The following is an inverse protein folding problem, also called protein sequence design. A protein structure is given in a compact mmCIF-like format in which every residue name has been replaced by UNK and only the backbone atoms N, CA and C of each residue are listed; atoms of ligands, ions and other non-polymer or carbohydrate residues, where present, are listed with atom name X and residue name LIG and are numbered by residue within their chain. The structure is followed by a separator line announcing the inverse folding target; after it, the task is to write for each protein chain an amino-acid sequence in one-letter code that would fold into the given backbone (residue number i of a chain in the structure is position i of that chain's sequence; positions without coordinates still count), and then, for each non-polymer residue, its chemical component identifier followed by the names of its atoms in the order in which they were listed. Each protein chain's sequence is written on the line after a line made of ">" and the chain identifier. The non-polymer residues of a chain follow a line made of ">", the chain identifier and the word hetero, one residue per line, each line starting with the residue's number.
data_IF_869647225782
#
_entry.id   IF_869647225782
#
_cell.length_a   1.000
_cell.length_b   1.000
_cell.length_c   1.000
_cell.angle_alpha   90.00
_cell.angle_beta   90.00
_cell.angle_gamma   90.00
#
_symmetry.space_group_name_H-M   'P 1'
#
loop_
_entity.id
_entity.type
_entity.pdbx_description
1 polymer ?
#
# COMPACT_ATOMS: atom_id res chain seq x y z
N UNK A 1 11.98 17.70 11.32
CA UNK A 1 10.74 16.91 10.79
C UNK A 1 10.03 16.04 11.54
N UNK A 2 9.30 15.98 11.88
CA UNK A 2 8.77 14.90 12.13
C UNK A 2 9.36 13.55 11.40
N UNK A 3 9.66 12.30 11.91
CA UNK A 3 10.24 11.24 11.25
C UNK A 3 8.69 10.36 10.77
N UNK A 4 9.03 10.32 9.90
CA UNK A 4 7.52 9.66 8.52
C UNK A 4 7.15 8.42 9.05
N UNK A 5 8.53 7.63 9.31
CA UNK A 5 8.43 6.67 9.69
C UNK A 5 7.42 6.27 11.31
N UNK A 6 7.85 6.92 12.16
CA UNK A 6 6.89 7.19 13.37
C UNK A 6 5.85 7.77 13.29
N UNK A 7 4.88 8.22 11.91
CA UNK A 7 3.94 8.64 11.92
C UNK A 7 2.72 7.44 12.48
N UNK A 8 1.60 8.28 13.38
CA UNK A 8 0.24 7.94 13.80
C UNK A 8 -0.27 6.96 12.40
N UNK A 9 -0.50 5.95 12.34
CA UNK A 9 -1.32 5.25 10.94
C UNK A 9 -2.35 4.29 11.87
N UNK A 10 -3.93 4.97 11.92
CA UNK A 10 -4.44 4.52 13.04
C UNK A 10 -5.85 3.71 11.95
N UNK A 11 -5.58 4.84 10.56
CA UNK A 11 -7.29 4.38 9.81
C UNK A 11 -6.23 4.54 8.14
N UNK A 12 -6.42 3.86 7.15
CA UNK A 12 -6.18 4.05 5.35
C UNK A 12 -7.07 3.63 5.39
N UNK A 13 -7.42 4.92 4.56
CA UNK A 13 -8.76 4.82 3.40
C UNK A 13 -8.74 4.65 2.15
N UNK A 14 -8.90 3.23 1.15
CA UNK A 14 -8.85 3.28 0.04
C UNK A 14 -9.35 3.80 -1.08
N UNK A 15 -8.82 4.55 -2.21
CA UNK A 15 -10.13 5.04 -3.09
C UNK A 15 -9.54 5.01 -4.23
N UNK A 16 -10.23 4.19 -5.13
CA UNK A 16 -9.99 4.24 -7.04
C UNK A 16 -9.29 5.49 -7.22
N UNK A 17 -7.99 5.08 -7.97
CA UNK A 17 -7.61 6.67 -8.54
C UNK A 17 -8.19 7.24 -9.74
N UNK A 18 -9.06 6.16 -10.43
CA UNK A 18 -9.50 6.33 -11.71
C UNK A 18 -10.56 7.56 -11.11
N UNK A 19 -11.25 7.13 -10.22
CA UNK A 19 -12.26 8.34 -9.72
C UNK A 19 -12.27 9.18 -9.39
N UNK A 20 -12.27 10.55 -10.14
CA UNK A 20 -12.07 12.01 -9.05
C UNK A 20 -13.19 12.26 -8.27
N UNK A 21 -14.59 11.95 -8.26
CA UNK A 21 -15.41 12.21 -7.63
C UNK A 21 -14.58 11.59 -5.99
N UNK A 22 -13.72 10.65 -5.73
CA UNK A 22 -13.62 9.99 -4.78
C UNK A 22 -12.36 10.34 -4.34
N UNK A 23 -11.80 10.98 -5.34
CA UNK A 23 -9.94 11.48 -4.56
C UNK A 23 -9.83 13.03 -4.33
N UNK A 24 -11.22 13.81 -5.03
CA UNK A 24 -10.69 14.76 -4.52
C UNK A 24 -10.95 15.91 -3.19
N UNK A 25 -12.03 15.26 -2.15
CA UNK A 25 -12.07 15.76 -1.20
C UNK A 25 -12.59 14.85 -0.10
N UNK A 26 -11.03 13.16 -0.30
CA UNK A 26 -11.61 12.35 0.88
C UNK A 26 -10.60 12.27 2.34
N UNK A 27 -9.96 14.25 2.46
CA UNK A 27 -9.70 14.20 3.57
C UNK A 27 -11.00 14.56 4.66
N UNK A 28 -12.08 15.07 3.98
CA UNK A 28 -13.31 14.94 5.18
C UNK A 28 -13.89 13.79 5.82
N UNK A 29 -12.77 12.86 5.54
CA UNK A 29 -13.01 11.37 5.99
C UNK A 29 -12.46 11.07 7.67
N UNK A 30 -11.30 12.32 7.93
CA UNK A 30 -10.45 12.39 8.79
C UNK A 30 -9.55 10.91 8.93
N UNK A 31 -9.12 10.10 7.58
CA UNK A 31 -8.29 9.09 7.34
C UNK A 31 -6.74 9.92 7.76
N UNK A 32 -5.91 8.94 8.71
CA UNK A 32 -4.59 9.15 8.64
C UNK A 32 -3.81 9.21 7.70
N UNK A 33 -4.13 8.13 6.54
CA UNK A 33 -3.50 7.79 5.38
C UNK A 33 -4.83 7.58 4.34
N UNK A 34 -4.63 7.75 2.90
CA UNK A 34 -5.51 7.91 2.04
C UNK A 34 -4.29 6.69 0.83
N UNK A 35 -5.02 5.68 0.65
CA UNK A 35 -4.63 4.58 -0.20
C UNK A 35 -5.45 4.94 -1.46
N UNK A 36 -4.13 5.60 -2.41
CA UNK A 36 -4.59 5.91 -3.98
C UNK A 36 -4.32 4.59 -4.98
N UNK A 37 -5.44 4.13 -5.19
CA UNK A 37 -5.34 2.88 -6.07
C UNK A 37 -5.06 2.48 -7.42
N UNK A 38 -4.10 2.45 -8.44
CA UNK A 38 -3.95 1.76 -9.10
C UNK A 38 -3.85 0.51 -10.03
N UNK A 39 -4.54 -0.10 -8.94
CA UNK A 39 -4.25 -1.67 -8.88
C UNK A 39 -5.75 -2.29 -9.30
N UNK A 40 -6.09 -3.10 -8.17
CA UNK A 40 -7.58 -4.03 -8.72
C UNK A 40 -8.83 -3.17 -8.85
N UNK A 41 -8.88 -1.80 -7.66
CA UNK A 41 -9.87 -1.04 -8.45
C UNK A 41 -9.52 -0.23 -9.79
N UNK A 42 -9.24 -0.59 -10.86
CA UNK A 42 -8.82 0.30 -11.85
C UNK A 42 -8.75 -1.08 -13.18
N UNK A 43 -9.58 -0.94 -13.77
CA UNK A 43 -9.99 -1.87 -14.93
C UNK A 43 -8.20 -1.39 -16.13
N UNK A 44 -8.06 -2.61 -16.38
CA UNK A 44 -6.64 -3.08 -17.37
C UNK A 44 -6.41 -2.06 -18.40
N UNK A 45 -7.46 -1.60 -19.57
CA UNK A 45 -7.40 -0.76 -20.24
C UNK A 45 -7.80 0.82 -19.98
N UNK A 46 -7.84 0.67 -18.38
CA UNK A 46 -7.76 2.75 -17.90
C UNK A 46 -6.57 2.70 -16.96
N UNK A 47 -5.52 2.09 -16.76
CA UNK A 47 -4.25 2.44 -16.22
C UNK A 47 -3.90 3.41 -16.14
N UNK A 48 -3.73 4.02 -17.53
CA UNK A 48 -3.17 5.29 -18.37
C UNK A 48 -3.79 6.72 -17.54
N UNK A 49 -5.32 6.61 -18.04
CA UNK A 49 -6.17 7.45 -17.40
C UNK A 49 -6.41 7.67 -15.46
N UNK A 50 -6.07 6.52 -15.44
CA UNK A 50 -5.89 6.68 -13.33
C UNK A 50 -4.41 7.15 -13.13
N UNK A 51 -3.66 7.13 -13.83
CA UNK A 51 -2.31 7.57 -13.62
C UNK A 51 -2.44 9.22 -13.99
N UNK A 52 -2.73 9.56 -14.73
CA UNK A 52 -3.33 10.95 -15.38
C UNK A 52 -4.07 11.36 -14.22
N UNK A 53 -5.22 11.25 -13.64
CA UNK A 53 -5.83 11.82 -12.96
C UNK A 53 -5.07 11.45 -11.69
N UNK A 54 -4.52 10.58 -10.80
CA UNK A 54 -3.56 10.44 -9.65
C UNK A 54 -2.42 11.48 -9.67
N UNK A 55 -1.98 11.77 -11.33
CA UNK A 55 -0.07 12.82 -10.81
C UNK A 55 -1.46 14.10 -10.69
N UNK A 56 -2.27 14.73 -11.30
CA UNK A 56 -3.25 15.91 -11.02
C UNK A 56 -3.58 16.07 -9.93
N UNK A 57 -4.13 15.17 -9.06
CA UNK A 57 -4.71 14.80 -7.60
C UNK A 57 -3.35 14.97 -6.61
N UNK A 58 -2.53 14.90 -6.96
CA UNK A 58 -1.61 14.49 -6.14
C UNK A 58 -0.63 15.86 -5.93
N UNK A 59 -0.71 16.95 -6.90
CA UNK A 59 0.13 18.15 -7.57
C UNK A 59 -1.46 19.19 -7.10
N UNK A 60 -2.22 19.40 -7.38
CA UNK A 60 -3.65 20.29 -7.07
C UNK A 60 -4.43 20.14 -5.77
N UNK A 61 -4.56 18.78 -5.60
CA UNK A 61 -5.32 18.98 -4.16
C UNK A 61 -4.89 19.08 -2.84
N UNK A 62 -4.80 19.72 -1.57
CA UNK A 62 -4.40 20.09 -0.16
C UNK A 62 -5.14 18.42 0.24
N UNK A 63 -4.47 17.41 0.99
CA UNK A 63 -5.11 16.94 1.62
C UNK A 63 -4.96 16.93 2.78
N UNK A 64 -5.12 17.78 3.70
CA UNK A 64 -5.12 18.45 5.12
C UNK A 64 -3.85 17.77 5.91
N UNK A 65 -2.75 17.38 5.24
CA UNK A 65 -2.05 16.55 6.18
C UNK A 65 -1.90 14.75 6.07
N UNK A 66 -3.64 14.55 5.27
CA UNK A 66 -3.42 12.83 5.15
C UNK A 66 -2.31 12.30 4.58
N UNK A 67 -1.94 11.94 4.86
CA UNK A 67 -0.64 10.44 3.97
C UNK A 67 -1.06 10.27 2.47
N UNK A 68 -0.59 10.27 1.66
CA UNK A 68 -0.82 10.44 0.39
C UNK A 68 0.17 8.71 -0.02
N UNK A 69 -0.59 7.53 0.06
CA UNK A 69 0.21 6.03 -0.29
C UNK A 69 -0.45 6.00 -1.77
N UNK A 70 0.72 5.30 -2.54
CA UNK A 70 -0.17 5.17 -4.05
C UNK A 70 0.19 3.19 -3.75
N UNK A 71 -0.84 2.70 -4.02
CA UNK A 71 -1.00 1.23 -4.26
C UNK A 71 -0.80 1.16 -6.03
N UNK A 72 0.27 0.68 -6.29
CA UNK A 72 0.50 0.22 -7.34
C UNK A 72 0.39 -0.89 -8.36
N UNK A 73 0.50 -1.14 -9.42
CA UNK A 73 0.27 -2.70 -9.69
C UNK A 73 1.62 -3.64 -9.93
N UNK A 74 0.94 -5.21 -9.97
CA UNK A 74 1.93 -5.93 -9.47
C UNK A 74 3.04 -5.94 -10.16
N UNK A 75 3.95 -6.44 -9.69
CA UNK A 75 5.58 -6.43 -10.10
C UNK A 75 5.34 -7.69 -11.56
N UNK A 76 4.57 -8.22 -11.90
CA UNK A 76 4.70 -9.47 -12.57
C UNK A 76 3.73 -8.40 -14.22
N UNK A 77 3.16 -7.33 -13.66
CA UNK A 77 2.70 -6.80 -14.70
C UNK A 77 3.58 -5.79 -15.33
N UNK A 78 3.33 -5.55 -16.49
CA UNK A 78 3.64 -4.15 -17.08
C UNK A 78 3.93 -2.66 -16.87
N UNK A 79 2.54 -2.67 -15.83
CA UNK A 79 2.08 -0.90 -15.62
C UNK A 79 3.26 -0.34 -14.20
N UNK A 80 3.45 -1.13 -13.58
CA UNK A 80 4.37 -0.97 -11.87
C UNK A 80 5.25 0.25 -12.15
N UNK A 81 6.61 -0.03 -13.27
CA UNK A 81 6.99 0.95 -13.32
C UNK A 81 6.66 2.74 -13.16
N UNK A 82 5.84 2.47 -14.56
CA UNK A 82 5.32 4.09 -15.07
C UNK A 82 4.45 3.94 -13.50
N UNK A 83 3.54 3.35 -13.02
CA UNK A 83 2.97 4.21 -11.73
C UNK A 83 3.61 4.62 -10.68
N UNK A 84 5.06 3.87 -10.47
CA UNK A 84 5.42 4.80 -9.57
C UNK A 84 6.26 5.86 -10.02
N UNK A 85 6.70 5.97 -11.26
CA UNK A 85 7.04 7.31 -12.06
C UNK A 85 6.16 8.26 -11.47
N UNK A 86 4.99 8.04 -11.95
CA UNK A 86 3.85 8.93 -12.05
C UNK A 86 3.55 9.30 -10.75
N UNK A 87 3.29 8.60 -9.78
CA UNK A 87 3.36 8.54 -7.81
C UNK A 87 4.05 9.81 -7.52
N UNK A 88 5.86 9.40 -7.41
CA UNK A 88 6.76 10.13 -7.05
C UNK A 88 6.77 11.40 -8.03
N UNK A 89 6.43 11.85 -9.52
CA UNK A 89 6.66 13.04 -9.99
C UNK A 89 4.97 13.69 -9.40
N UNK A 90 4.47 13.01 -8.71
CA UNK A 90 2.92 13.50 -8.62
C UNK A 90 3.20 14.07 -7.04
N UNK A 91 4.05 13.50 -6.16
CA UNK A 91 4.64 14.09 -4.90
C UNK A 91 3.85 13.06 -3.88
N UNK A 92 3.58 11.74 -3.67
CA UNK A 92 3.32 11.01 -2.78
C UNK A 92 4.27 11.11 -1.88
N UNK A 93 3.85 10.31 -0.86
CA UNK A 93 4.49 10.30 0.82
C UNK A 93 5.00 8.55 0.48
N UNK A 94 4.10 7.83 -0.31
CA UNK A 94 4.67 6.27 0.09
C UNK A 94 3.79 5.73 -1.18
N UNK A 95 4.77 4.07 -1.35
CA UNK A 95 4.28 3.49 -2.29
C UNK A 95 4.19 2.08 -1.05
N UNK A 96 2.90 1.83 -2.06
CA UNK A 96 2.71 0.13 -1.62
C UNK A 96 2.58 -0.71 -2.74
N UNK A 97 3.27 -1.61 -2.44
CA UNK A 97 3.95 -2.55 -3.18
C UNK A 97 2.76 -3.82 -3.08
N UNK A 98 1.94 -4.57 -4.19
CA UNK A 98 0.88 -5.37 -3.52
C UNK A 98 1.94 -6.53 -3.61
N UNK A 99 1.05 -7.54 -3.53
CA UNK A 99 1.57 -9.24 -3.32
C UNK A 99 3.33 -9.04 -3.14
N UNK A 100 3.70 -8.79 -1.93
CA UNK A 100 5.22 -8.81 -1.93
C UNK A 100 5.44 -10.41 -1.07
N UNK A 101 6.40 -10.64 -2.01
CA UNK A 101 6.78 -12.14 -1.27
C UNK A 101 8.33 -12.29 -0.83
N UNK A 102 8.80 -11.56 -1.42
CA UNK A 102 10.20 -11.70 -1.27
C UNK A 102 11.16 -9.83 -0.91
N UNK A 103 12.38 -10.11 -0.22
CA UNK A 103 13.12 -8.94 0.09
C UNK A 103 13.61 -8.21 -1.39
N UNK A 104 13.89 -9.19 -2.12
CA UNK A 104 14.21 -8.51 -3.25
C UNK A 104 12.55 -8.23 -4.35
N UNK A 105 12.07 -8.19 -4.04
CA UNK A 105 10.46 -7.51 -3.98
C UNK A 105 10.73 -5.96 -3.85
N UNK A 106 11.15 -5.93 -2.80
CA UNK A 106 11.19 -3.88 -2.13
C UNK A 106 12.35 -3.56 -2.49
N UNK A 107 13.52 -4.49 -2.60
CA UNK A 107 14.56 -3.72 -3.52
C UNK A 107 14.32 -3.11 -5.02
N UNK A 108 13.91 -3.87 -5.39
CA UNK A 108 13.65 -3.81 -7.04
C UNK A 108 12.85 -2.43 -6.94
N UNK A 109 11.73 -1.94 -6.27
CA UNK A 109 11.22 -1.16 -5.94
C UNK A 109 11.48 0.37 -5.29
N UNK A 110 12.53 -0.13 -4.58
CA UNK A 110 13.45 1.36 -3.91
C UNK A 110 14.28 1.47 -4.94
N UNK A 111 15.25 0.94 -6.15
CA UNK A 111 15.42 1.09 -6.87
C UNK A 111 14.95 2.10 -8.16
N UNK A 112 13.50 1.38 -8.30
CA UNK A 112 13.11 2.26 -9.08
C UNK A 112 11.83 3.74 -8.62
N UNK A 113 11.93 3.52 -7.26
CA UNK A 113 11.51 5.30 -6.79
C UNK A 113 12.38 6.24 -6.39
N UNK A 114 14.00 5.67 -6.45
CA UNK A 114 15.48 6.00 -6.37
C UNK A 114 15.70 7.13 -8.12
N UNK A 115 15.46 5.87 -8.95
CA UNK A 115 15.53 6.73 -9.87
C UNK A 115 14.80 7.82 -10.68
N UNK A 116 13.30 7.85 -9.95
CA UNK A 116 12.59 8.54 -10.22
C UNK A 116 12.32 9.74 -9.39
N UNK A 117 13.06 9.77 -8.04
CA UNK A 117 13.50 10.76 -7.01
C UNK A 117 14.27 11.54 -8.19
N UNK A 118 15.37 11.04 -8.38
CA UNK A 118 16.47 11.84 -8.96
C UNK A 118 15.53 12.43 -10.86
N UNK A 119 15.34 11.77 -11.13
CA UNK A 119 14.23 12.18 -12.50
C UNK A 119 13.62 13.49 -12.19
N UNK A 120 12.53 13.50 -11.09
CA UNK A 120 11.90 14.49 -10.99
C UNK A 120 12.18 15.50 -10.04
N UNK A 121 13.84 15.76 -9.47
CA UNK A 121 14.26 16.50 -8.76
C UNK A 121 13.65 16.61 -6.88
N UNK A 122 13.30 14.58 -6.72
CA UNK A 122 12.80 15.02 -5.50
C UNK A 122 13.84 14.50 -4.19
N UNK A 123 13.63 15.05 -3.23
CA UNK A 123 14.47 14.61 -1.94
C UNK A 123 15.04 13.18 -1.78
N UNK A 124 16.33 12.42 -1.98
CA UNK A 124 16.10 10.84 -1.76
C UNK A 124 15.99 10.45 -0.48
N UNK A 125 15.13 9.12 -0.54
CA UNK A 125 14.37 8.85 0.69
C UNK A 125 12.97 9.80 1.06
N UNK A 126 12.27 10.19 0.44
CA UNK A 126 11.17 11.50 0.69
C UNK A 126 10.14 10.47 0.23
N UNK A 127 10.34 9.54 -0.71
CA UNK A 127 9.29 8.25 -0.65
C UNK A 127 8.99 7.23 -0.15
N UNK A 128 8.14 6.72 0.85
CA UNK A 128 8.42 5.56 1.82
C UNK A 128 7.82 4.19 1.04
N UNK A 129 7.73 2.95 1.66
CA UNK A 129 7.72 1.73 1.10
C UNK A 129 6.42 0.98 2.42
N UNK A 130 5.61 0.96 2.19
CA UNK A 130 4.51 -0.45 2.30
C UNK A 130 4.17 -1.59 1.85
N UNK A 131 4.83 -2.69 2.60
CA UNK A 131 4.73 -3.83 1.56
C UNK A 131 3.03 -4.50 1.91
N UNK A 132 2.41 -5.38 0.75
CA UNK A 132 1.39 -5.99 1.06
C UNK A 132 1.49 -7.83 1.22
N UNK A 133 1.11 -8.10 1.92
CA UNK A 133 1.06 -9.55 2.08
C UNK A 133 0.00 -10.16 2.17
N UNK A 134 0.30 -10.85 1.15
CA UNK A 134 -1.14 -11.55 0.73
C UNK A 134 -0.74 -12.99 0.50
N UNK A 135 0.25 -13.98 0.07
CA UNK A 135 0.17 -15.32 0.04
C UNK A 135 1.30 -15.78 1.39
N UNK A 136 0.99 -16.79 1.59
CA UNK A 136 1.73 -17.82 1.91
C UNK A 136 3.57 -17.94 2.42
N UNK A 137 3.75 -17.66 1.30
CA UNK A 137 5.21 -17.21 0.92
C UNK A 137 5.52 -15.93 1.71
N UNK A 138 4.52 -14.98 1.29
CA UNK A 138 5.13 -13.92 1.79
C UNK A 138 5.21 -13.59 3.25
N UNK A 139 3.88 -14.28 4.23
CA UNK A 139 3.73 -14.48 5.36
C UNK A 139 5.40 -15.25 5.80
N UNK A 140 5.80 -16.38 5.27
CA UNK A 140 6.89 -17.08 6.01
C UNK A 140 8.24 -16.31 5.60
N UNK A 141 8.10 -15.39 5.12
CA UNK A 141 9.56 -14.13 4.46
C UNK A 141 9.14 -13.02 5.37
N UNK A 142 8.15 -12.76 6.13
CA UNK A 142 7.91 -11.19 6.76
C UNK A 142 8.77 -10.87 6.90
N UNK A 143 9.93 -11.11 8.15
CA UNK A 143 10.71 -10.53 8.51
C UNK A 143 11.85 -10.49 7.07
N UNK A 144 12.47 -10.81 6.50
CA UNK A 144 13.22 -10.80 5.29
C UNK A 144 12.82 -9.22 4.43
N UNK A 145 11.71 -9.34 4.38
CA UNK A 145 10.26 -7.70 3.61
C UNK A 145 10.94 -6.92 4.67
N UNK A 146 10.32 -6.86 5.66
CA UNK A 146 10.69 -5.69 6.97
C UNK A 146 11.90 -5.44 6.87
N UNK A 147 13.15 -6.39 6.42
CA UNK A 147 14.44 -5.60 7.00
C UNK A 147 15.36 -5.62 5.18
N UNK A 148 14.11 -5.41 4.58
CA UNK A 148 14.76 -5.37 3.17
C UNK A 148 15.12 -4.08 2.64
N UNK A 149 14.63 -2.83 2.51
CA UNK A 149 15.10 -1.49 3.22
C UNK A 149 14.44 -0.61 4.10
N UNK A 150 15.12 0.58 3.95
CA UNK A 150 14.98 1.45 5.13
C UNK A 150 13.83 2.35 4.71
N UNK A 151 13.65 2.10 4.02
CA UNK A 151 12.19 3.32 3.28
C UNK A 151 11.05 2.32 3.67
N UNK A 152 11.06 1.00 3.85
CA UNK A 152 9.79 0.08 4.29
C UNK A 152 9.65 1.05 5.73
N UNK A 153 8.37 1.24 5.83
CA UNK A 153 7.46 1.73 7.18
C UNK A 153 6.33 0.85 7.76
N UNK A 154 6.29 -0.02 7.24
CA UNK A 154 5.68 -1.13 7.34
C UNK A 154 4.81 -2.38 6.36
N UNK A 155 4.20 -3.12 6.98
CA UNK A 155 3.79 -4.16 6.15
C UNK A 155 2.26 -4.20 6.60
N UNK A 156 1.19 -5.35 5.89
CA UNK A 156 -0.04 -5.33 5.84
C UNK A 156 -0.96 -5.98 5.21
N UNK A 157 -1.68 -7.62 6.10
CA UNK A 157 -1.97 -8.70 5.81
C UNK A 157 -3.00 -7.68 4.59
N UNK A 158 -3.25 -8.18 3.10
CA UNK A 158 -4.50 -9.08 2.38
C UNK A 158 -5.22 -9.83 3.12
N UNK A 159 -6.32 -10.00 3.58
CA UNK A 159 -6.53 -11.22 3.90
C UNK A 159 -7.44 -12.16 2.98
N UNK A 160 -8.03 -11.22 1.88
CA UNK A 160 -8.65 -11.88 1.13
C UNK A 160 -7.96 -12.92 0.09
N UNK A 161 -7.12 -11.86 -0.49
CA UNK A 161 -6.27 -12.69 -1.22
C UNK A 161 -4.85 -13.86 -1.08
N UNK A 162 -4.96 -13.67 0.42
CA UNK A 162 -4.14 -14.70 1.32
C UNK A 162 -4.94 -15.86 1.20
N UNK A 163 -6.62 -15.98 1.55
CA UNK A 163 -7.30 -17.15 1.96
C UNK A 163 -7.31 -17.62 0.64
N UNK A 164 -6.96 -16.93 -0.75
CA UNK A 164 -7.53 -17.47 -2.34
C UNK A 164 -5.89 -18.23 -1.93
N UNK A 165 -4.88 -17.87 -1.91
CA UNK A 165 -3.45 -18.33 -1.70
C UNK A 165 -3.27 -19.49 -1.03
N UNK A 166 -3.90 -19.79 -0.33
CA UNK A 166 -4.32 -20.91 1.18
C UNK A 166 -5.66 -21.80 0.62
N UNK A 167 -6.02 -21.54 -0.86
CA UNK A 167 -7.47 -22.08 -1.16
C UNK A 167 -8.35 -22.82 0.09
N UNK A 168 -8.83 -21.32 0.97
CA UNK A 168 -9.49 -21.10 2.24
C UNK A 168 -10.56 -20.35 1.69
N UNK A 169 -11.36 -20.18 2.56
CA UNK A 169 -12.53 -19.23 2.90
C UNK A 169 -12.52 -18.44 4.00
N UNK A 170 -12.90 -16.82 4.31
CA UNK A 170 -12.67 -17.12 5.24
C UNK A 170 -14.32 -16.93 5.78
N UNK A 171 -13.68 -17.00 7.36
CA UNK A 171 -15.32 -17.51 8.00
C UNK A 171 -15.88 -16.41 9.00
N UNK A 172 -16.30 -16.55 9.70
CA UNK A 172 -17.33 -15.17 10.50
C UNK A 172 -16.31 -15.18 12.13
N UNK A 173 -15.28 -16.34 12.41
CA UNK A 173 -14.59 -16.22 13.43
C UNK A 173 -13.07 -15.66 12.92
N UNK A 174 -12.27 -15.74 11.47
CA UNK A 174 -11.45 -15.30 10.94
C UNK A 174 -10.47 -16.30 11.77
N UNK A 175 -10.36 -17.26 12.08
CA UNK A 175 -9.22 -18.31 12.53
C UNK A 175 -7.93 -18.37 11.78
N UNK A 176 -8.61 -18.77 10.05
CA UNK A 176 -7.93 -19.11 9.06
C UNK A 176 -6.83 -17.91 8.51
N UNK A 177 -6.77 -16.89 9.38
CA UNK A 177 -6.39 -15.79 9.04
C UNK A 177 -4.87 -14.98 10.88
N UNK A 178 -5.46 -15.59 11.54
CA UNK A 178 -4.83 -15.58 12.75
C UNK A 178 -2.97 -15.92 12.68
N UNK A 179 -2.76 -17.01 12.56
CA UNK A 179 -1.35 -17.72 12.01
C UNK A 179 -0.49 -16.74 11.40
N UNK A 180 -1.27 -16.17 10.13
CA UNK A 180 -0.24 -15.12 9.46
C UNK A 180 -0.58 -13.02 10.38
N UNK A 181 -1.69 -12.95 10.97
CA UNK A 181 -1.79 -12.04 11.57
C UNK A 181 -0.61 -11.53 12.63
N UNK A 182 -0.57 -13.22 13.51
CA UNK A 182 0.38 -13.50 14.61
C UNK A 182 1.81 -13.40 13.99
N UNK A 183 2.37 -14.16 13.22
CA UNK A 183 3.63 -13.66 12.67
C UNK A 183 3.78 -12.32 11.84
N UNK A 184 3.12 -11.57 11.61
CA UNK A 184 3.27 -10.54 10.59
C UNK A 184 4.05 -9.56 11.84
N UNK A 185 2.84 -9.74 12.99
CA UNK A 185 3.10 -8.43 13.88
C UNK A 185 4.71 -8.92 14.97
N UNK A 186 4.68 -9.88 14.83
CA UNK A 186 6.05 -10.67 15.36
C UNK A 186 7.42 -10.19 14.77
N UNK A 187 6.95 -10.54 13.44
CA UNK A 187 7.69 -9.68 12.36
C UNK A 187 8.45 -7.96 12.54
N UNK A 188 7.37 -7.49 11.82
CA UNK A 188 7.46 -5.91 11.81
C UNK A 188 7.90 -5.35 12.81
N UNK A 189 7.51 -6.52 14.62
CA UNK A 189 8.15 -5.69 15.63
C UNK A 189 9.61 -5.75 15.70
N UNK A 190 10.16 -6.85 14.95
CA UNK A 190 11.23 -7.67 15.31
C UNK A 190 11.99 -6.69 14.00
N UNK A 191 11.83 -6.29 13.12
CA UNK A 191 12.25 -5.13 12.82
C UNK A 191 11.93 -3.51 12.44
N UNK A 192 11.25 -3.48 13.32
CA UNK A 192 10.69 -2.10 14.00
C UNK A 192 9.94 -0.71 13.36
N UNK A 193 8.96 -2.25 12.27
CA UNK A 193 8.29 -1.30 11.50
C UNK A 193 7.21 -1.54 11.78
N UNK A 194 5.79 -0.76 10.91
CA UNK A 194 4.29 -0.47 11.78
C UNK A 194 3.58 -1.78 11.07
N UNK A 195 2.60 -2.78 11.59
CA UNK A 195 1.78 -3.55 11.09
C UNK A 195 0.65 -3.21 10.87
N UNK A 196 -0.44 -3.61 9.58
CA UNK A 196 -1.51 -3.25 9.38
C UNK A 196 -2.29 -4.27 9.27
N UNK A 197 -3.58 -4.48 9.60
CA UNK A 197 -4.75 -5.31 9.25
C UNK A 197 -5.55 -4.93 8.41
N UNK A 198 -6.55 -5.60 7.09
CA UNK A 198 -7.28 -4.98 6.66
C UNK A 198 -8.61 -5.26 6.85
N UNK A 199 -9.85 -4.35 7.73
CA UNK A 199 -10.95 -4.68 7.99
C UNK A 199 -11.68 -5.07 6.47
N UNK A 200 -12.54 -6.12 7.34
CA UNK A 200 -13.42 -6.82 5.91
C UNK A 200 -14.69 -7.08 6.63
N UNK A 201 -15.27 -5.64 5.80
CA UNK A 201 -16.39 -4.82 6.22
C UNK A 201 -17.69 -5.58 6.13
N UNK A 202 -17.52 -6.55 5.36
CA UNK A 202 -19.09 -7.74 4.88
C UNK A 202 -18.96 -8.92 6.18
N UNK A 203 -17.34 -9.05 6.71
CA UNK A 203 -17.48 -9.76 8.09
C UNK A 203 -17.75 -9.62 9.06
N UNK A 204 -17.64 -8.38 9.40
CA UNK A 204 -17.23 -7.84 10.82
C UNK A 204 -18.95 -6.63 11.18
N UNK A 205 -18.99 -6.37 9.70
CA UNK A 205 -20.02 -5.49 10.11
C UNK A 205 -21.30 -6.25 10.05
N UNK A 206 -22.40 -6.25 11.12
CA UNK A 206 -23.89 -6.78 10.94
C UNK A 206 -24.03 -5.87 9.49
N UNK A 207 -24.37 -6.64 8.12
CA UNK A 207 -25.94 -6.45 7.75
C UNK A 207 -26.72 -6.15 8.08
N UNK A 208 -27.55 -5.10 8.70
CA UNK A 208 -29.10 -4.80 9.20
C UNK A 208 -29.61 -4.16 8.13
N UNK A 209 -30.31 -4.14 7.52
CA UNK A 209 -31.85 -3.78 7.09
C UNK A 209 -32.97 -4.44 8.60
#
# INVERSE_FOLDING_TARGET
>A
MRDAKKRLRRTMMFLNAQKPGLIKDPYIYGADSLMLDLEDAVAENQKDAARFSLFHALRTIDYHGAERIVRINGLDTPFWKEDIRCAVAGGCDGIRIPKTETAQDVKIVEQQILKAENEFGRPENSTLIMAAIESARGVVKALEICEASKRLFGIALSGGDYTKDLHTHITGTGIELMGARQQLVIAARAAGVQCFDLSLIHISEPTRL
#
